data_IF_863024814705
#
_entry.id   IF_863024814705
#
_cell.length_a   1.000
_cell.length_b   1.000
_cell.length_c   1.000
_cell.angle_alpha   90.00
_cell.angle_beta   90.00
_cell.angle_gamma   90.00
#
_symmetry.space_group_name_H-M   'P 1'
#
loop_
_entity.id
_entity.type
_entity.pdbx_description
1 polymer ?
#
# COMPACT_ATOMS: atom_id res chain seq x y z
N UNK A 1 -11.64 23.13 21.79
CA UNK A 1 -12.31 22.96 20.72
C UNK A 1 -12.01 22.85 19.46
N UNK A 2 -12.17 21.64 19.10
CA UNK A 2 -11.41 20.89 17.98
C UNK A 2 -12.94 21.35 16.70
N UNK A 3 -12.41 22.26 15.86
CA UNK A 3 -13.49 22.61 14.78
C UNK A 3 -13.48 21.53 14.20
N UNK A 4 -14.44 21.14 14.09
CA UNK A 4 -15.01 19.91 12.84
C UNK A 4 -14.89 20.39 11.49
N UNK A 5 -14.61 19.87 10.77
CA UNK A 5 -14.23 20.31 9.19
C UNK A 5 -15.47 20.34 8.72
N UNK A 6 -15.57 21.47 7.73
CA UNK A 6 -16.91 21.44 6.99
C UNK A 6 -16.38 20.93 5.45
N UNK A 7 -17.61 19.68 5.81
CA UNK A 7 -17.98 18.62 4.76
C UNK A 7 -19.49 18.97 4.37
N UNK A 8 -19.54 19.38 2.91
CA UNK A 8 -20.99 19.62 2.30
C UNK A 8 -21.29 18.06 1.53
N UNK A 9 -21.86 16.81 2.22
CA UNK A 9 -22.16 15.84 2.08
C UNK A 9 -23.30 15.92 1.15
N UNK A 10 -23.49 15.87 0.02
CA UNK A 10 -24.75 15.71 -0.70
C UNK A 10 -25.23 14.37 -0.83
N UNK A 11 -26.79 14.35 -1.23
CA UNK A 11 -27.15 13.06 -1.21
C UNK A 11 -27.24 12.40 -2.75
N UNK A 12 -26.65 11.03 -2.57
CA UNK A 12 -26.46 10.40 -4.01
C UNK A 12 -27.51 10.41 -4.48
N UNK A 13 -26.98 10.32 -6.01
CA UNK A 13 -27.77 10.59 -7.47
C UNK A 13 -27.04 9.77 -8.21
N UNK A 14 -27.84 9.49 -9.26
CA UNK A 14 -27.81 8.92 -10.73
C UNK A 14 -26.78 9.84 -11.37
N UNK A 15 -26.09 9.24 -12.19
CA UNK A 15 -24.95 9.98 -12.86
C UNK A 15 -24.54 10.09 -14.05
N UNK A 16 -24.98 11.41 -14.29
CA UNK A 16 -24.22 12.43 -15.46
C UNK A 16 -22.79 13.21 -15.28
N UNK A 17 -22.01 13.54 -15.79
CA UNK A 17 -20.83 14.15 -16.02
C UNK A 17 -21.14 15.24 -15.34
N UNK A 18 -22.24 15.56 -16.41
CA UNK A 18 -22.51 17.67 -16.54
C UNK A 18 -23.50 17.88 -15.02
N UNK A 19 -23.74 16.66 -14.39
CA UNK A 19 -24.45 16.63 -13.17
C UNK A 19 -23.44 16.97 -11.80
N UNK A 20 -22.47 15.80 -11.97
CA UNK A 20 -21.03 16.00 -11.23
C UNK A 20 -20.45 17.51 -11.07
N UNK A 21 -20.33 17.48 -12.27
CA UNK A 21 -19.63 19.07 -12.34
C UNK A 21 -20.44 19.81 -11.73
N UNK A 22 -21.68 19.91 -12.29
CA UNK A 22 -23.01 21.36 -11.67
C UNK A 22 -23.18 21.32 -10.25
N UNK A 23 -23.05 20.49 -9.26
CA UNK A 23 -22.95 20.44 -7.89
C UNK A 23 -21.28 20.49 -7.66
N UNK A 24 -20.39 20.32 -8.11
CA UNK A 24 -19.15 20.28 -7.66
C UNK A 24 -19.21 22.14 -7.64
N UNK A 25 -20.24 22.68 -9.07
CA UNK A 25 -19.89 24.46 -8.86
C UNK A 25 -21.19 24.89 -8.00
N UNK A 26 -21.90 24.36 -7.49
CA UNK A 26 -23.11 24.77 -6.54
C UNK A 26 -22.73 25.09 -5.05
N UNK A 27 -21.67 24.03 -5.15
CA UNK A 27 -21.01 23.48 -3.68
C UNK A 27 -19.80 24.77 -3.52
N UNK A 28 -19.43 25.03 -4.86
CA UNK A 28 -18.35 26.39 -4.13
C UNK A 28 -19.28 27.70 -4.36
N UNK A 29 -20.27 28.06 -4.86
CA UNK A 29 -20.96 28.90 -4.78
C UNK A 29 -21.61 29.66 -4.06
N UNK A 30 -22.15 28.32 -2.92
CA UNK A 30 -23.03 28.31 -1.59
C UNK A 30 -21.84 28.70 -0.67
N UNK A 31 -20.03 28.42 -0.91
CA UNK A 31 -19.29 28.63 0.21
C UNK A 31 -18.21 30.35 0.25
N UNK A 32 -18.96 30.38 -1.63
CA UNK A 32 -18.53 32.09 -1.85
C UNK A 32 -19.57 33.00 -1.32
N UNK A 33 -20.59 32.80 -0.77
CA UNK A 33 -21.87 33.57 -0.38
C UNK A 33 -22.04 34.07 1.17
N UNK A 34 -20.96 33.14 1.65
CA UNK A 34 -21.10 33.39 3.31
C UNK A 34 -20.32 34.24 3.68
N UNK A 35 -20.89 35.82 3.42
CA UNK A 35 -19.87 36.84 4.26
C UNK A 35 -18.68 36.99 5.45
N UNK A 36 -19.40 36.00 6.22
CA UNK A 36 -18.23 36.39 7.23
C UNK A 36 -17.18 34.44 7.83
N UNK A 37 -17.17 34.03 6.51
CA UNK A 37 -16.50 32.96 6.81
C UNK A 37 -14.73 33.21 5.78
N UNK A 38 -13.54 32.45 6.20
CA UNK A 38 -12.55 32.52 5.23
C UNK A 38 -12.84 32.03 3.81
N UNK A 39 -12.37 32.69 2.96
CA UNK A 39 -12.79 32.65 1.52
C UNK A 39 -12.19 31.20 1.11
N UNK A 40 -12.67 30.41 0.38
CA UNK A 40 -12.93 29.30 -0.04
C UNK A 40 -12.12 29.06 -1.14
N UNK A 41 -10.80 28.99 -1.41
CA UNK A 41 -10.13 28.90 -2.72
C UNK A 41 -9.81 27.28 -3.08
N UNK A 42 -10.66 27.14 -4.20
CA UNK A 42 -10.63 26.31 -5.53
C UNK A 42 -8.82 25.50 -6.13
N UNK A 43 -8.12 24.72 -5.74
CA UNK A 43 -7.02 25.05 -5.97
C UNK A 43 -7.43 23.10 -6.08
N UNK A 44 -6.80 22.76 -7.66
CA UNK A 44 -6.24 21.47 -8.08
C UNK A 44 -5.23 21.45 -9.11
N UNK A 45 -4.17 20.58 -8.47
CA UNK A 45 -3.09 20.10 -8.75
C UNK A 45 -2.92 19.16 -9.62
N UNK A 46 -3.58 17.72 -9.10
CA UNK A 46 -3.62 16.83 -9.93
C UNK A 46 -4.90 16.32 -9.60
N UNK A 47 -5.02 14.76 -10.32
CA UNK A 47 -6.33 14.55 -10.18
C UNK A 47 -5.67 12.73 -9.69
N UNK A 48 -6.89 11.80 -8.76
CA UNK A 48 -6.52 10.83 -8.59
C UNK A 48 -7.58 10.05 -8.56
N UNK A 49 -7.28 9.11 -8.95
CA UNK A 49 -8.67 7.73 -8.74
C UNK A 49 -8.26 6.89 -7.78
N UNK A 50 -9.02 6.78 -6.69
CA UNK A 50 -9.09 5.21 -6.07
C UNK A 50 -9.63 4.29 -6.29
N UNK A 51 -9.22 3.21 -6.29
CA UNK A 51 -9.97 1.78 -6.94
C UNK A 51 -10.28 1.08 -5.07
N UNK A 52 -11.42 1.07 -4.67
CA UNK A 52 -11.48 0.94 -2.97
C UNK A 52 -12.10 -0.87 -3.15
N UNK A 53 -11.80 -1.96 -3.44
CA UNK A 53 -11.77 -3.28 -4.01
C UNK A 53 -12.74 -4.21 -3.08
N UNK A 54 -12.70 -3.58 -1.89
CA UNK A 54 -12.98 -4.14 -0.37
C UNK A 54 -14.41 -4.63 -0.20
N UNK A 55 -15.16 -5.07 -0.84
CA UNK A 55 -15.96 -6.05 -0.56
C UNK A 55 -16.53 -6.68 0.49
N UNK A 56 -15.31 -7.05 1.08
CA UNK A 56 -15.44 -8.18 2.49
C UNK A 56 -15.80 -7.22 3.87
N UNK A 57 -15.44 -6.38 4.05
CA UNK A 57 -15.95 -5.58 4.92
C UNK A 57 -17.47 -5.23 5.08
N UNK A 58 -18.57 -5.52 3.29
CA UNK A 58 -19.51 -5.55 3.17
C UNK A 58 -20.15 -6.97 3.89
N UNK A 59 -19.58 -7.95 3.28
CA UNK A 59 -19.92 -9.51 3.23
C UNK A 59 -19.61 -9.61 4.68
N UNK A 60 -18.40 -9.05 5.61
CA UNK A 60 -18.37 -9.14 7.20
C UNK A 60 -19.98 -8.65 7.85
N UNK A 61 -19.82 -8.13 7.11
CA UNK A 61 -21.16 -6.78 8.09
C UNK A 61 -22.92 -7.41 7.68
N UNK A 62 -22.88 -8.31 6.38
CA UNK A 62 -23.91 -8.80 5.60
C UNK A 62 -24.49 -9.59 6.59
N UNK A 63 -22.80 -10.85 6.91
CA UNK A 63 -22.97 -11.84 7.43
C UNK A 63 -22.72 -11.17 9.51
N UNK A 64 -23.25 -10.72 9.40
CA UNK A 64 -22.97 -9.83 11.11
C UNK A 64 -21.93 -10.55 12.17
N UNK A 65 -20.70 -10.56 11.59
CA UNK A 65 -19.30 -10.49 12.21
C UNK A 65 -18.62 -9.15 12.04
N UNK A 66 -19.18 -8.37 11.72
CA UNK A 66 -18.70 -6.81 11.46
C UNK A 66 -19.60 -5.73 11.83
N UNK A 67 -19.16 -4.57 12.90
CA UNK A 67 -20.03 -3.59 13.45
C UNK A 67 -19.57 -2.65 13.22
N UNK A 68 -18.56 -2.71 12.47
CA UNK A 68 -17.95 -0.79 12.30
C UNK A 68 -18.36 -0.27 11.02
N UNK A 69 -18.54 1.14 10.79
CA UNK A 69 -17.96 1.63 9.66
C UNK A 69 -17.24 0.71 8.26
N UNK A 70 -17.71 0.97 6.97
CA UNK A 70 -17.27 0.19 5.87
C UNK A 70 -16.07 1.36 4.97
N UNK A 71 -14.91 0.80 6.26
CA UNK A 71 -13.80 2.40 5.82
C UNK A 71 -12.85 2.11 4.94
N UNK A 72 -12.66 0.83 4.66
CA UNK A 72 -12.08 0.17 3.78
C UNK A 72 -10.84 0.41 4.45
N UNK A 73 -10.22 -0.54 5.68
CA UNK A 73 -9.58 -0.40 6.71
C UNK A 73 -9.54 -1.38 7.02
N UNK A 74 -8.00 -2.00 7.39
CA UNK A 74 -8.07 -3.33 7.43
C UNK A 74 -7.14 -3.18 8.75
N UNK A 75 -8.08 -2.65 10.34
CA UNK A 75 -8.09 -2.45 11.57
C UNK A 75 -8.08 -3.14 12.52
N UNK A 76 -7.84 -3.33 13.70
CA UNK A 76 -8.00 -3.99 14.45
C UNK A 76 -9.42 -4.79 14.53
N UNK A 77 -10.68 -4.03 14.65
CA UNK A 77 -11.65 -4.49 14.35
C UNK A 77 -12.18 -5.13 13.23
N UNK A 78 -11.48 -4.61 12.25
CA UNK A 78 -11.54 -5.60 10.71
C UNK A 78 -10.90 -7.22 10.80
N UNK A 79 -9.70 -6.92 11.84
CA UNK A 79 -9.01 -8.25 11.61
C UNK A 79 -9.79 -9.33 12.71
N UNK A 80 -10.53 -8.54 13.68
CA UNK A 80 -11.21 -9.43 14.98
C UNK A 80 -12.73 -10.42 14.17
N UNK A 81 -13.14 -9.13 13.19
CA UNK A 81 -14.22 -9.87 12.63
C UNK A 81 -13.73 -11.44 11.36
N UNK A 82 -12.66 -10.72 10.80
CA UNK A 82 -12.05 -11.60 10.14
C UNK A 82 -11.34 -13.20 11.09
N UNK A 83 -11.14 -12.92 12.22
CA UNK A 83 -11.05 -14.24 12.94
C UNK A 83 -12.51 -14.76 12.87
N UNK A 84 -13.12 -14.27 13.39
CA UNK A 84 -14.11 -14.42 13.64
C UNK A 84 -14.89 -15.35 12.48
N UNK A 85 -15.02 -14.81 11.35
CA UNK A 85 -15.80 -15.61 10.28
C UNK A 85 -14.42 -16.54 9.68
N UNK A 86 -13.78 -16.71 9.97
CA UNK A 86 -12.50 -17.67 9.74
C UNK A 86 -12.83 -18.81 10.90
N UNK A 87 -12.90 -18.77 12.26
CA UNK A 87 -13.32 -19.62 13.69
C UNK A 87 -15.15 -20.06 12.99
N UNK A 88 -15.77 -19.47 12.72
CA UNK A 88 -17.35 -20.22 12.21
C UNK A 88 -17.08 -20.80 11.05
N UNK A 89 -16.00 -20.70 10.00
CA UNK A 89 -16.55 -21.40 8.96
C UNK A 89 -15.17 -22.60 8.85
N UNK A 90 -14.28 -22.74 9.77
CA UNK A 90 -13.30 -23.58 9.98
C UNK A 90 -12.44 -23.81 9.23
N UNK A 91 -11.92 -22.20 8.98
CA UNK A 91 -10.47 -22.04 7.93
C UNK A 91 -9.48 -21.23 9.39
N UNK A 92 -8.31 -21.62 8.71
CA UNK A 92 -7.51 -21.48 8.95
C UNK A 92 -7.51 -19.43 9.84
N UNK A 93 -7.29 -19.40 10.99
CA UNK A 93 -7.45 -18.19 11.47
C UNK A 93 -6.45 -17.21 11.48
N UNK A 94 -6.14 -16.21 10.15
CA UNK A 94 -5.57 -15.48 10.42
C UNK A 94 -5.31 -14.18 10.50
N UNK A 95 -6.87 -13.65 10.23
CA UNK A 95 -6.86 -12.57 10.29
C UNK A 95 -7.31 -11.66 9.76
N UNK A 96 -7.03 -12.28 8.17
CA UNK A 96 -6.34 -11.49 6.93
C UNK A 96 -7.62 -12.23 6.03
N UNK A 97 -7.67 -11.59 4.90
CA UNK A 97 -8.55 -11.65 3.89
C UNK A 97 -7.98 -12.45 2.90
N UNK A 98 -7.35 -14.07 2.93
CA UNK A 98 -7.42 -14.82 1.27
C UNK A 98 -7.99 -15.01 1.09
N UNK A 99 -7.79 -15.52 -0.42
CA UNK A 99 -8.47 -16.14 -1.43
C UNK A 99 -9.94 -17.22 -0.87
N UNK A 100 -9.64 -18.10 0.31
CA UNK A 100 -10.30 -19.23 0.75
C UNK A 100 -11.27 -18.75 1.70
N UNK A 101 -11.11 -17.18 2.54
CA UNK A 101 -11.85 -16.62 3.33
C UNK A 101 -12.84 -15.80 2.38
N UNK A 102 -12.31 -14.83 1.47
CA UNK A 102 -13.08 -14.31 0.52
C UNK A 102 -14.11 -15.39 -0.07
N UNK A 103 -13.50 -16.34 -0.76
CA UNK A 103 -14.76 -17.01 -1.51
C UNK A 103 -15.80 -17.74 -0.26
N UNK A 104 -15.22 -17.95 1.05
CA UNK A 104 -15.93 -18.24 1.99
C UNK A 104 -17.27 -17.44 2.09
N UNK A 105 -16.83 -16.29 2.39
CA UNK A 105 -18.12 -15.47 2.80
C UNK A 105 -18.76 -14.58 1.39
N UNK A 106 -18.36 -15.09 0.52
CA UNK A 106 -19.13 -15.05 -1.15
C UNK A 106 -20.34 -15.73 -0.81
N UNK A 107 -19.71 -17.25 -1.12
CA UNK A 107 -20.70 -18.17 -0.45
C UNK A 107 -21.66 -17.77 0.08
N UNK A 108 -21.25 -18.32 1.51
CA UNK A 108 -22.37 -18.11 2.26
C UNK A 108 -23.42 -16.38 2.28
N UNK A 109 -22.66 -15.07 2.09
CA UNK A 109 -23.40 -14.13 1.83
C UNK A 109 -24.75 -15.11 0.44
N UNK A 110 -24.15 -15.54 -0.18
CA UNK A 110 -25.03 -15.47 -1.57
C UNK A 110 -26.26 -16.55 -1.15
N UNK A 111 -26.06 -17.17 0.04
CA UNK A 111 -27.54 -18.46 1.03
C UNK A 111 -27.98 -17.55 1.73
N UNK A 112 -27.99 -16.15 2.00
CA UNK A 112 -28.68 -15.37 2.67
C UNK A 112 -29.81 -15.09 1.94
N UNK A 113 -30.89 -14.97 2.54
CA UNK A 113 -32.72 -14.37 2.50
C UNK A 113 -32.42 -12.78 1.82
N UNK A 114 -32.56 -12.30 1.16
CA UNK A 114 -32.68 -11.05 0.74
C UNK A 114 -32.61 -10.02 1.53
N UNK A 115 -33.65 -9.87 2.40
CA UNK A 115 -34.13 -9.58 3.80
C UNK A 115 -32.57 -9.88 4.65
N UNK A 116 -32.13 -10.21 4.82
CA UNK A 116 -30.40 -10.66 5.64
C UNK A 116 -29.24 -9.85 4.81
N UNK A 117 -29.47 -9.47 3.47
CA UNK A 117 -28.63 -8.87 3.11
C UNK A 117 -28.37 -7.27 3.00
N UNK A 118 -29.03 -6.69 3.89
CA UNK A 118 -29.14 -5.82 4.18
C UNK A 118 -28.24 -5.48 5.70
N UNK A 119 -27.14 -4.79 4.98
CA UNK A 119 -26.66 -4.14 6.59
C UNK A 119 -27.06 -2.48 6.35
N UNK A 120 -26.76 -1.80 7.87
CA UNK A 120 -26.76 -0.78 7.98
C UNK A 120 -25.44 0.11 8.57
N UNK A 121 -24.66 -0.43 8.06
CA UNK A 121 -23.33 0.45 8.20
C UNK A 121 -23.08 1.32 7.59
N UNK A 122 -22.53 2.50 7.60
CA UNK A 122 -22.08 3.43 6.77
C UNK A 122 -20.97 3.30 5.96
N UNK A 123 -21.01 3.59 4.25
CA UNK A 123 -20.00 3.45 3.88
C UNK A 123 -19.24 4.80 3.62
N UNK A 124 -17.84 4.77 4.21
CA UNK A 124 -16.79 5.71 4.48
C UNK A 124 -15.97 5.59 3.30
N UNK A 125 -15.64 4.66 2.72
CA UNK A 125 -15.05 4.52 1.62
C UNK A 125 -14.31 5.29 1.07
N UNK A 126 -12.90 5.26 0.71
CA UNK A 126 -12.16 6.80 0.46
C UNK A 126 -12.66 8.08 0.88
N UNK A 127 -13.15 8.06 1.86
CA UNK A 127 -13.30 9.53 2.75
C UNK A 127 -12.03 9.72 3.54
N UNK A 128 -11.75 9.28 4.34
CA UNK A 128 -10.47 9.44 5.47
C UNK A 128 -9.31 9.47 4.31
N UNK A 129 -9.37 8.86 3.34
CA UNK A 129 -8.17 9.39 2.40
C UNK A 129 -8.48 10.79 1.61
N UNK A 130 -9.44 11.34 1.98
CA UNK A 130 -9.53 12.56 1.09
C UNK A 130 -8.80 13.83 2.30
N UNK A 131 -8.91 13.37 3.73
CA UNK A 131 -8.59 14.33 4.72
C UNK A 131 -7.01 13.90 4.51
N UNK A 132 -6.60 13.33 4.60
CA UNK A 132 -4.94 12.79 4.93
C UNK A 132 -4.18 13.43 3.41
N UNK A 133 -4.88 13.33 2.09
CA UNK A 133 -4.24 14.11 0.91
C UNK A 133 -3.97 15.19 0.89
N UNK A 134 -6.02 15.59 1.00
CA UNK A 134 -6.10 17.11 0.64
C UNK A 134 -5.39 18.12 2.17
N UNK A 135 -5.34 17.87 3.13
CA UNK A 135 -4.28 18.74 4.14
C UNK A 135 -2.91 18.61 3.53
N UNK A 136 -2.29 18.09 2.69
CA UNK A 136 -1.14 17.94 2.26
C UNK A 136 -1.08 18.94 0.55
N UNK A 137 -2.24 18.01 0.21
CA UNK A 137 -1.67 18.43 -1.84
C UNK A 137 -3.46 18.74 -2.31
N UNK A 138 -3.68 19.51 -2.67
CA UNK A 138 -5.22 20.14 -2.94
C UNK A 138 -4.92 19.47 -4.57
N UNK A 139 -6.26 18.61 -4.21
CA UNK A 139 -6.62 17.61 -5.70
C UNK A 139 -8.05 17.55 -5.75
N UNK A 140 -8.36 16.86 -7.05
CA UNK A 140 -9.68 16.11 -7.25
C UNK A 140 -8.75 14.43 -7.03
N UNK A 141 -9.91 14.34 -5.87
CA UNK A 141 -10.03 12.78 -5.35
C UNK A 141 -11.36 12.26 -6.25
N UNK A 142 -11.30 11.23 -6.63
CA UNK A 142 -12.52 10.06 -7.36
C UNK A 142 -12.13 8.56 -6.56
N UNK A 143 -13.59 8.58 -5.85
CA UNK A 143 -13.23 6.80 -5.29
C UNK A 143 -14.16 6.14 -6.16
N UNK A 144 -14.09 5.07 -6.51
CA UNK A 144 -14.37 3.70 -6.96
C UNK A 144 -14.83 2.72 -5.89
N UNK A 145 -15.81 2.36 -5.47
CA UNK A 145 -16.16 1.82 -4.36
C UNK A 145 -17.22 0.60 -4.64
N UNK A 146 -16.93 -0.33 -5.17
CA UNK A 146 -17.85 -1.76 -5.36
C UNK A 146 -18.45 -1.62 -4.50
N UNK A 147 -20.04 -2.44 -4.74
CA UNK A 147 -20.62 -2.80 -3.99
C UNK A 147 -21.30 -3.92 -4.43
N UNK A 148 -21.93 -4.64 -3.20
CA UNK A 148 -22.41 -6.06 -3.32
C UNK A 148 -23.84 -5.68 -3.83
N UNK A 149 -24.53 -5.24 -3.88
CA UNK A 149 -25.96 -4.84 -4.48
C UNK A 149 -25.76 -5.19 -5.74
N UNK A 150 -26.55 -6.12 -6.44
CA UNK A 150 -26.92 -6.49 -7.71
C UNK A 150 -27.92 -5.37 -8.45
N UNK A 151 -27.96 -4.33 -8.35
CA UNK A 151 -28.32 -3.18 -9.01
C UNK A 151 -27.28 -2.44 -10.00
N UNK A 152 -28.22 -2.00 -11.04
CA UNK A 152 -27.06 -1.68 -12.42
C UNK A 152 -26.87 -0.49 -12.40
N UNK A 153 -27.10 -0.01 -11.69
CA UNK A 153 -27.11 1.48 -11.13
C UNK A 153 -25.88 2.08 -10.50
N UNK A 154 -25.42 2.64 -10.76
CA UNK A 154 -23.78 3.87 -10.73
C UNK A 154 -24.37 5.10 -9.64
N UNK A 155 -24.28 5.28 -8.19
CA UNK A 155 -24.17 6.36 -8.00
C UNK A 155 -23.50 7.31 -7.52
N UNK A 156 -23.28 8.25 -7.29
CA UNK A 156 -22.50 9.42 -7.30
C UNK A 156 -22.41 10.39 -5.76
N UNK A 157 -21.74 10.43 -5.20
CA UNK A 157 -21.68 11.34 -4.23
C UNK A 157 -20.36 12.22 -4.51
N UNK A 158 -20.90 13.50 -4.30
CA UNK A 158 -20.29 14.80 -4.22
C UNK A 158 -20.35 15.48 -3.36
N UNK A 159 -18.43 16.09 -2.61
CA UNK A 159 -18.46 17.03 -1.81
C UNK A 159 -16.95 17.73 -1.93
N UNK A 160 -16.77 18.98 -1.38
CA UNK A 160 -15.71 19.90 -1.27
C UNK A 160 -15.40 19.41 0.27
N UNK A 161 -13.82 19.28 -0.02
CA UNK A 161 -13.15 18.94 1.98
C UNK A 161 -11.97 20.13 1.67
N UNK A 162 -12.76 21.03 2.98
CA UNK A 162 -11.43 22.14 3.42
C UNK A 162 -10.77 21.81 4.59
N UNK A 163 -9.79 21.54 4.90
CA UNK A 163 -9.20 21.10 6.04
C UNK A 163 -8.56 22.94 6.53
N UNK A 164 -9.52 22.37 8.40
CA UNK A 164 -9.22 23.65 8.91
C UNK A 164 -7.64 24.02 9.34
N UNK A 165 -7.20 25.09 8.61
CA UNK A 165 -5.48 25.07 8.90
C UNK A 165 -5.66 25.70 10.59
N UNK A 166 -5.03 25.41 11.63
CA UNK A 166 -4.43 26.16 13.02
C UNK A 166 -3.94 27.41 12.89
N UNK A 167 -3.66 27.83 11.71
CA UNK A 167 -3.06 29.58 11.71
C UNK A 167 -3.93 30.64 10.94
N UNK A 168 -4.15 31.42 11.27
CA UNK A 168 -4.79 32.34 10.77
C UNK A 168 -5.02 32.73 9.34
N UNK A 169 -5.19 32.56 8.79
CA UNK A 169 -4.89 32.45 6.79
C UNK A 169 -6.41 32.60 6.65
N UNK A 170 -6.67 33.72 5.61
CA UNK A 170 -8.04 34.01 5.28
C UNK A 170 -8.32 33.26 4.35
N UNK A 171 -7.84 32.26 3.74
CA UNK A 171 -7.85 31.40 2.73
C UNK A 171 -8.23 30.16 3.08
N UNK A 172 -9.10 29.22 2.71
CA UNK A 172 -9.02 27.75 3.02
C UNK A 172 -9.01 27.27 1.57
N UNK A 173 -7.98 26.81 1.29
CA UNK A 173 -7.40 25.85 0.65
C UNK A 173 -8.37 24.10 0.22
N UNK A 174 -9.09 23.97 -0.64
CA UNK A 174 -10.20 22.85 -0.65
C UNK A 174 -9.91 22.00 -1.71
N UNK A 175 -9.95 20.81 -1.59
CA UNK A 175 -9.75 19.57 -2.44
C UNK A 175 -11.73 18.90 -2.84
N UNK A 176 -11.78 18.80 -4.12
CA UNK A 176 -12.92 18.15 -4.50
C UNK A 176 -12.74 16.93 -4.29
N UNK A 177 -13.96 15.91 -4.17
CA UNK A 177 -14.20 14.56 -3.95
C UNK A 177 -15.54 14.35 -4.34
N UNK A 178 -15.06 12.86 -5.10
CA UNK A 178 -16.25 12.41 -6.08
C UNK A 178 -16.01 10.92 -5.47
N UNK A 179 -17.17 10.50 -4.72
CA UNK A 179 -17.02 8.95 -4.63
C UNK A 179 -18.31 8.21 -5.61
N UNK A 180 -17.69 7.41 -6.41
CA UNK A 180 -18.74 6.60 -6.97
C UNK A 180 -19.18 5.35 -6.44
N UNK A 181 -19.96 4.59 -6.11
CA UNK A 181 -20.61 3.03 -6.16
C UNK A 181 -21.72 2.93 -6.68
N UNK A 182 -21.52 1.26 -6.90
CA UNK A 182 -22.05 0.45 -7.70
C UNK A 182 -21.54 -1.08 -7.94
N UNK A 183 -22.27 -1.84 -8.12
CA UNK A 183 -21.33 -3.31 -8.98
C UNK A 183 -20.02 -3.17 -9.31
N UNK A 184 -19.51 -4.42 -9.37
CA UNK A 184 -18.42 -4.07 -10.00
C UNK A 184 -18.67 -3.95 -11.81
N UNK A 185 -19.48 -4.31 -12.37
CA UNK A 185 -19.90 -4.63 -14.23
C UNK A 185 -20.43 -3.33 -13.68
N UNK A 186 -21.20 -2.66 -13.40
CA UNK A 186 -21.64 -0.95 -13.61
C UNK A 186 -20.05 -0.55 -13.52
N UNK A 187 -19.37 -0.40 -12.63
CA UNK A 187 -18.18 0.47 -12.61
C UNK A 187 -17.94 0.25 -13.87
N UNK A 188 -17.61 -0.84 -14.24
CA UNK A 188 -16.85 -0.97 -15.45
C UNK A 188 -17.35 -0.61 -16.89
N UNK A 189 -18.56 -0.03 -16.80
CA UNK A 189 -19.66 0.61 -17.64
C UNK A 189 -19.29 2.01 -17.89
N UNK A 190 -18.90 3.04 -16.17
CA UNK A 190 -18.66 4.17 -16.76
C UNK A 190 -17.65 4.08 -16.68
N UNK A 191 -15.98 3.29 -16.89
CA UNK A 191 -15.05 3.75 -16.91
C UNK A 191 -14.47 4.93 -17.10
N UNK A 192 -15.20 5.08 -18.73
CA UNK A 192 -14.68 6.04 -19.69
C UNK A 192 -15.08 7.14 -19.47
N UNK A 193 -16.37 7.57 -18.07
CA UNK A 193 -16.60 8.91 -17.89
C UNK A 193 -15.86 9.38 -16.48
N UNK A 194 -15.32 8.09 -15.24
CA UNK A 194 -13.97 8.43 -14.65
C UNK A 194 -12.92 8.98 -15.05
N UNK A 195 -12.56 8.32 -16.56
CA UNK A 195 -11.31 9.13 -16.93
C UNK A 195 -11.98 10.36 -17.66
N UNK A 196 -13.01 10.71 -17.78
CA UNK A 196 -13.55 12.36 -18.24
C UNK A 196 -13.56 12.69 -16.78
N UNK A 197 -14.05 12.46 -15.96
CA UNK A 197 -13.87 13.70 -14.70
C UNK A 197 -12.11 13.42 -14.35
N UNK A 198 -11.07 13.13 -14.82
CA UNK A 198 -9.95 13.41 -14.16
C UNK A 198 -9.61 14.50 -15.30
N UNK A 199 -9.09 15.37 -14.52
CA UNK A 199 -8.76 17.53 -15.01
C UNK A 199 -7.17 16.84 -16.38
N UNK A 200 -8.24 17.16 -17.46
CA UNK A 200 -7.26 16.58 -18.50
C UNK A 200 -5.58 17.41 -18.87
N UNK A 201 -5.39 18.42 -18.34
CA UNK A 201 -3.94 18.58 -18.63
C UNK A 201 -3.31 18.57 -17.32
N UNK A 202 -4.05 18.46 -15.81
CA UNK A 202 -3.16 17.88 -14.71
C UNK A 202 -2.52 16.19 -14.71
N UNK A 203 -1.85 16.34 -13.82
CA UNK A 203 -1.40 14.96 -13.65
C UNK A 203 -2.58 14.11 -13.29
N UNK A 204 -2.34 12.49 -13.72
CA UNK A 204 -3.42 11.46 -13.37
C UNK A 204 -2.76 10.85 -12.15
N UNK A 205 -2.97 10.29 -11.47
CA UNK A 205 -2.72 9.19 -10.21
C UNK A 205 -4.22 8.18 -10.38
N UNK A 206 -3.87 6.85 -10.59
CA UNK A 206 -4.94 5.50 -10.21
C UNK A 206 -3.78 4.74 -9.13
N UNK A 207 -4.64 5.29 -7.74
CA UNK A 207 -4.21 4.13 -6.19
C UNK A 207 -5.32 3.43 -6.71
N UNK A 208 -4.38 2.01 -7.05
CA UNK A 208 -5.39 0.22 -7.54
C UNK A 208 -5.07 0.16 -6.05
N UNK A 209 -6.03 -0.43 -5.06
CA UNK A 209 -5.95 -0.99 -3.79
C UNK A 209 -5.86 -2.84 -4.31
N UNK A 210 -5.97 -3.22 -4.99
CA UNK A 210 -6.40 -4.80 -5.20
C UNK A 210 -5.57 -5.00 -5.81
N UNK A 211 -4.74 -6.11 -6.42
CA UNK A 211 -4.02 -7.31 -7.27
C UNK A 211 -4.29 -6.49 -8.73
N UNK A 212 -3.52 -5.78 -9.20
CA UNK A 212 -3.40 -5.23 -10.74
C UNK A 212 -3.67 -6.42 -11.59
N UNK A 213 -4.98 -6.28 -12.86
CA UNK A 213 -5.37 -7.14 -13.50
C UNK A 213 -5.43 -6.71 -14.85
N UNK A 214 -4.68 -7.08 -15.50
CA UNK A 214 -4.46 -6.23 -17.20
C UNK A 214 -5.67 -7.23 -17.72
N UNK A 215 -6.69 -7.78 -17.24
CA UNK A 215 -7.89 -8.39 -17.96
C UNK A 215 -8.58 -7.90 -17.85
N UNK A 216 -9.05 -7.03 -16.74
CA UNK A 216 -9.72 -5.98 -16.50
C UNK A 216 -10.21 -4.80 -17.30
N UNK A 217 -11.24 -4.44 -17.50
CA UNK A 217 -11.47 -3.43 -18.31
C UNK A 217 -11.27 -2.39 -17.83
N UNK A 218 -11.97 -2.17 -16.41
CA UNK A 218 -11.96 -0.87 -15.80
C UNK A 218 -10.27 -0.77 -15.55
N UNK A 219 -9.71 -1.63 -14.91
CA UNK A 219 -8.41 -1.32 -14.79
C UNK A 219 -7.39 -0.72 -15.99
N UNK A 220 -7.42 -1.50 -17.14
CA UNK A 220 -6.83 -1.01 -18.44
C UNK A 220 -7.15 0.69 -18.77
N UNK A 221 -8.68 0.91 -18.25
CA UNK A 221 -9.26 2.01 -19.11
C UNK A 221 -8.48 3.02 -17.93
N UNK A 222 -8.22 2.91 -16.81
CA UNK A 222 -7.60 3.84 -15.88
C UNK A 222 -6.16 3.70 -15.64
N UNK A 223 -5.08 2.41 -16.08
CA UNK A 223 -3.86 2.53 -16.26
C UNK A 223 -3.49 2.93 -17.43
N UNK A 224 -4.08 3.60 -18.55
CA UNK A 224 -3.82 3.52 -19.91
C UNK A 224 -3.98 5.36 -19.63
N UNK A 225 -4.98 5.75 -18.88
CA UNK A 225 -5.37 7.35 -18.72
C UNK A 225 -4.17 8.05 -17.90
N UNK A 226 -3.61 7.06 -16.32
CA UNK A 226 -2.75 7.87 -16.00
C UNK A 226 -1.37 8.09 -16.23
N UNK A 227 -1.05 8.99 -15.54
CA UNK A 227 0.28 9.26 -15.23
C UNK A 227 1.55 8.17 -14.81
N UNK A 228 0.75 8.16 -13.31
CA UNK A 228 1.58 6.95 -12.51
C UNK A 228 0.57 6.05 -11.86
N UNK A 229 0.72 4.93 -11.88
CA UNK A 229 -0.25 3.24 -10.70
C UNK A 229 0.39 3.67 -9.75
N UNK A 230 -0.41 4.03 -8.53
CA UNK A 230 0.09 3.48 -7.48
C UNK A 230 -0.31 1.96 -6.65
N UNK A 231 0.31 1.23 -6.03
CA UNK A 231 0.01 -0.07 -5.42
C UNK A 231 0.41 -0.10 -4.50
N UNK A 232 0.15 -1.04 -3.39
CA UNK A 232 0.62 -1.57 -1.80
C UNK A 232 1.01 -3.05 -2.27
N UNK A 233 2.01 -3.67 -1.98
CA UNK A 233 2.45 -4.93 -2.49
C UNK A 233 1.98 -5.33 -1.33
N UNK A 234 2.03 -4.93 0.33
CA UNK A 234 1.41 -5.37 1.03
C UNK A 234 0.33 -6.05 1.41
N UNK A 235 -0.73 -5.70 0.40
CA UNK A 235 -2.32 -6.69 0.62
C UNK A 235 -1.51 -7.05 -0.30
N UNK A 236 -0.89 -8.01 -1.68
CA UNK A 236 -0.68 -9.10 -2.35
C UNK A 236 -1.12 -10.22 -1.55
N UNK A 237 -1.59 -11.19 -1.86
CA UNK A 237 -2.22 -12.61 -1.44
C UNK A 237 -1.00 -13.75 -2.54
N UNK A 238 -1.09 -13.57 -3.59
CA UNK A 238 0.27 -14.26 -3.81
C UNK A 238 1.18 -13.46 -4.50
N UNK A 239 2.06 -13.22 -3.35
CA UNK A 239 3.31 -12.29 -3.37
C UNK A 239 4.01 -12.40 -5.11
N UNK A 240 4.56 -13.34 -4.87
CA UNK A 240 5.43 -14.23 -6.04
C UNK A 240 4.82 -13.84 -7.31
N UNK A 241 3.83 -14.03 -7.51
CA UNK A 241 3.55 -14.10 -9.28
C UNK A 241 2.50 -12.82 -9.40
N UNK A 242 2.28 -12.15 -8.07
CA UNK A 242 1.84 -10.67 -8.24
C UNK A 242 2.81 -9.29 -8.07
N UNK A 243 4.10 -9.85 -7.86
CA UNK A 243 5.20 -9.06 -8.46
C UNK A 243 6.05 -9.25 -9.50
N UNK A 244 5.71 -10.40 -9.90
CA UNK A 244 6.20 -10.39 -11.32
C UNK A 244 5.49 -9.73 -12.07
N UNK A 245 3.71 -9.77 -12.26
CA UNK A 245 3.12 -9.07 -13.10
C UNK A 245 3.45 -7.74 -13.08
N UNK A 246 3.45 -7.00 -11.58
CA UNK A 246 4.11 -5.70 -11.55
C UNK A 246 5.41 -5.68 -12.52
N UNK A 247 6.54 -6.10 -12.57
CA UNK A 247 7.21 -6.14 -13.24
C UNK A 247 6.88 -6.07 -14.85
N UNK A 248 5.87 -6.76 -15.30
CA UNK A 248 5.58 -7.08 -16.33
C UNK A 248 4.74 -5.46 -16.95
N UNK A 249 4.44 -4.93 -16.03
CA UNK A 249 3.37 -4.13 -16.44
C UNK A 249 4.60 -2.62 -16.26
N UNK A 250 5.46 -2.78 -15.16
CA UNK A 250 6.98 -2.09 -15.47
C UNK A 250 7.60 -1.55 -16.45
N UNK A 251 7.91 -2.77 -17.34
CA UNK A 251 8.05 -2.96 -18.76
C UNK A 251 7.54 -2.01 -20.02
N UNK A 252 6.48 -2.20 -19.60
CA UNK A 252 5.24 -1.35 -20.60
C UNK A 252 5.26 0.19 -20.49
N UNK A 253 6.45 0.51 -19.59
CA UNK A 253 6.95 1.74 -19.68
C UNK A 253 6.32 3.28 -19.02
N UNK A 254 5.36 2.54 -17.95
CA UNK A 254 4.41 3.15 -17.31
C UNK A 254 5.57 3.45 -15.88
N UNK A 255 4.69 4.37 -15.33
CA UNK A 255 5.60 4.68 -14.01
C UNK A 255 4.58 3.89 -12.73
N UNK A 256 5.34 3.39 -11.96
CA UNK A 256 4.43 2.57 -10.85
C UNK A 256 4.70 2.84 -9.65
N UNK A 257 4.20 3.03 -8.43
CA UNK A 257 4.91 3.32 -7.28
C UNK A 257 4.03 2.13 -6.17
N UNK A 258 5.35 1.90 -5.34
CA UNK A 258 4.42 0.78 -4.53
C UNK A 258 4.65 1.15 -3.12
N UNK A 259 3.70 1.35 -2.33
CA UNK A 259 3.82 2.29 -0.91
C UNK A 259 4.44 1.32 -0.13
N UNK A 260 4.43 -0.06 -0.12
CA UNK A 260 5.14 -1.07 0.26
C UNK A 260 6.68 -1.03 0.02
N UNK A 261 7.21 -0.30 -0.66
CA UNK A 261 8.64 -0.15 -1.45
C UNK A 261 8.94 1.05 -0.52
N UNK A 262 8.30 2.05 0.06
CA UNK A 262 8.96 3.29 0.77
C UNK A 262 8.53 3.01 2.19
N UNK A 263 8.18 2.04 2.45
CA UNK A 263 8.45 1.22 3.94
C UNK A 263 9.72 0.93 4.40
N UNK A 264 10.17 0.52 2.92
CA UNK A 264 11.91 0.00 3.11
C UNK A 264 12.91 1.31 3.66
N UNK A 265 12.61 2.29 2.94
CA UNK A 265 13.52 3.60 2.99
C UNK A 265 14.46 3.33 4.19
N UNK A 266 13.79 3.77 5.52
CA UNK A 266 14.61 3.60 7.19
C UNK A 266 15.61 2.06 7.24
N UNK A 267 15.15 0.81 6.14
CA UNK A 267 15.82 -0.15 6.39
C UNK A 267 17.18 0.03 5.41
N UNK A 268 16.77 0.47 4.06
CA UNK A 268 17.82 0.67 3.28
C UNK A 268 18.24 1.75 3.69
N UNK A 269 18.57 2.77 4.24
CA UNK A 269 18.86 4.03 4.80
C UNK A 269 19.80 3.54 6.32
N UNK A 270 19.51 2.78 6.98
CA UNK A 270 20.33 2.51 7.99
C UNK A 270 21.35 1.25 7.65
N UNK A 271 21.07 0.49 6.39
CA UNK A 271 22.02 -0.35 5.77
C UNK A 271 23.07 0.34 5.07
N UNK A 272 23.04 1.56 4.48
CA UNK A 272 24.16 2.11 4.06
C UNK A 272 24.71 2.75 5.03
N UNK A 273 23.98 3.29 5.91
CA UNK A 273 24.80 4.08 7.12
C UNK A 273 26.07 3.11 7.70
N UNK A 274 25.75 1.79 7.59
CA UNK A 274 26.46 1.04 8.29
C UNK A 274 27.88 1.01 7.37
N UNK A 275 28.05 0.99 6.11
CA UNK A 275 28.80 0.54 5.47
C UNK A 275 28.89 2.50 4.63
N UNK A 276 28.91 3.11 5.50
CA UNK A 276 29.13 4.71 4.49
C UNK A 276 30.88 5.21 4.78
N UNK A 277 31.18 4.83 6.36
CA UNK A 277 32.47 5.17 6.82
C UNK A 277 33.39 4.27 6.00
N UNK A 278 34.31 4.95 5.38
CA UNK A 278 35.17 4.32 4.39
C UNK A 278 36.09 2.87 4.79
N UNK A 279 36.49 3.26 6.46
CA UNK A 279 36.70 2.14 6.82
C UNK A 279 36.23 0.87 6.39
N UNK A 280 34.82 1.05 6.55
CA UNK A 280 33.65 -0.40 6.45
C UNK A 280 33.22 -0.43 4.68
N UNK A 281 33.84 0.23 3.70
CA UNK A 281 33.36 0.35 2.95
C UNK A 281 33.63 -1.11 1.89
N UNK A 282 35.05 -1.64 2.46
CA UNK A 282 35.47 -2.95 2.01
C UNK A 282 35.28 -4.00 2.81
N UNK A 283 34.48 -3.95 3.78
CA UNK A 283 33.81 -5.02 4.18
C UNK A 283 31.88 -5.54 3.27
N UNK A 284 31.77 -4.51 2.79
CA UNK A 284 30.77 -4.97 1.69
C UNK A 284 30.89 -5.84 0.93
N UNK A 285 31.88 -5.92 0.20
CA UNK A 285 32.82 -7.08 -0.73
C UNK A 285 33.08 -8.55 0.09
N UNK A 286 32.98 -8.07 0.97
CA UNK A 286 33.48 -9.45 1.69
C UNK A 286 31.97 -10.04 2.58
N UNK A 287 30.65 -9.66 2.15
CA UNK A 287 29.65 -10.36 3.07
C UNK A 287 29.56 -11.37 2.04
N UNK A 288 29.26 -12.47 2.59
CA UNK A 288 28.71 -14.03 1.79
C UNK A 288 27.26 -14.50 2.78
N UNK A 289 26.60 -14.25 3.97
CA UNK A 289 25.70 -14.49 4.26
C UNK A 289 24.99 -13.42 4.70
N UNK A 290 23.84 -13.78 4.35
CA UNK A 290 22.47 -12.25 4.29
C UNK A 290 21.63 -13.58 5.25
N UNK A 291 20.55 -12.32 6.40
CA UNK A 291 19.47 -13.28 6.91
C UNK A 291 18.67 -12.16 6.92
N UNK A 292 17.08 -12.20 6.62
CA UNK A 292 16.71 -11.46 6.21
C UNK A 292 14.73 -12.04 6.90
N UNK A 293 14.26 -11.25 8.25
CA UNK A 293 13.85 -11.50 9.13
C UNK A 293 12.20 -10.54 9.14
N UNK A 294 11.11 -11.51 8.66
CA UNK A 294 10.12 -10.72 8.28
C UNK A 294 8.66 -11.18 8.55
N UNK A 295 7.58 -10.48 9.36
CA UNK A 295 6.46 -11.48 9.82
C UNK A 295 5.99 -12.17 8.73
N UNK A 296 5.27 -13.31 9.10
CA UNK A 296 4.67 -14.18 8.41
C UNK A 296 3.13 -13.79 7.42
N UNK A 297 2.89 -14.22 5.94
CA UNK A 297 1.78 -14.21 5.08
C UNK A 297 1.81 -12.97 3.95
N UNK A 298 3.19 -12.38 4.20
CA UNK A 298 3.93 -11.51 2.71
C UNK A 298 5.04 -11.54 2.67
N UNK A 299 5.71 -11.69 1.72
CA UNK A 299 7.10 -11.17 1.85
C UNK A 299 7.56 -10.32 0.65
N UNK A 300 6.76 -9.48 0.46
CA UNK A 300 7.13 -8.75 -0.63
C UNK A 300 8.11 -7.83 -0.03
N UNK A 301 7.99 -7.14 0.92
CA UNK A 301 9.15 -6.42 2.02
C UNK A 301 10.41 -7.15 1.50
N UNK A 302 10.62 -8.38 2.19
CA UNK A 302 11.87 -9.22 2.12
C UNK A 302 12.54 -9.28 0.84
N UNK A 303 11.33 -9.79 -0.24
CA UNK A 303 12.03 -9.89 -1.77
C UNK A 303 12.35 -8.87 -1.94
N UNK A 304 11.80 -7.26 -2.30
CA UNK A 304 11.99 -6.10 -2.45
C UNK A 304 13.49 -5.61 -1.98
N UNK A 305 13.41 -6.04 -0.32
CA UNK A 305 14.87 -5.69 0.41
C UNK A 305 15.74 -6.43 -0.55
N UNK A 306 15.84 -7.39 -0.46
CA UNK A 306 16.68 -8.78 -1.12
C UNK A 306 17.13 -7.90 -2.57
N UNK A 307 16.35 -8.01 -3.67
CA UNK A 307 16.39 -7.23 -4.77
C UNK A 307 16.90 -5.52 -4.91
N UNK A 308 16.87 -5.16 -3.79
CA UNK A 308 17.88 -3.90 -3.81
C UNK A 308 19.09 -4.38 -3.36
N UNK A 309 18.93 -4.87 -2.37
CA UNK A 309 20.53 -5.35 -2.00
C UNK A 309 21.56 -5.95 -3.09
N UNK A 310 20.88 -7.14 -3.65
CA UNK A 310 21.47 -7.87 -4.43
C UNK A 310 21.97 -6.49 -5.90
N UNK A 311 20.91 -6.26 -6.43
CA UNK A 311 20.99 -5.37 -7.49
C UNK A 311 22.43 -3.87 -6.81
N UNK A 312 22.26 -3.60 -6.12
CA UNK A 312 23.33 -2.49 -5.61
C UNK A 312 24.95 -3.10 -5.42
N UNK A 313 25.34 -4.67 -4.72
CA UNK A 313 26.28 -5.47 -5.07
C UNK A 313 26.29 -5.89 -6.24
N UNK A 314 25.80 -5.91 -7.38
CA UNK A 314 26.09 -6.84 -8.35
C UNK A 314 26.22 -8.33 -8.22
N UNK A 315 25.25 -9.00 -7.29
CA UNK A 315 24.63 -10.00 -7.24
C UNK A 315 24.43 -10.22 -8.60
N UNK A 316 24.62 -12.08 -9.17
CA UNK A 316 23.95 -12.65 -9.71
C UNK A 316 23.49 -13.93 -9.06
N UNK A 317 21.69 -14.02 -9.06
CA UNK A 317 20.80 -14.99 -8.33
C UNK A 317 21.50 -16.24 -9.40
N UNK A 318 21.46 -17.07 -8.73
CA UNK A 318 21.82 -18.23 -9.20
C UNK A 318 20.90 -19.64 -9.03
N UNK A 319 20.70 -19.74 -7.73
CA UNK A 319 19.44 -21.21 -6.98
C UNK A 319 18.85 -20.53 -6.07
N UNK A 320 17.51 -20.91 -6.07
CA UNK A 320 16.43 -20.74 -5.07
C UNK A 320 15.67 -22.12 -4.81
N UNK A 321 15.86 -22.00 -3.16
CA UNK A 321 15.75 -23.32 -2.47
C UNK A 321 14.84 -22.91 -1.40
N UNK A 322 13.29 -24.20 -1.18
CA UNK A 322 12.70 -23.70 -0.02
C UNK A 322 12.92 -24.98 1.24
N UNK A 323 13.77 -24.89 1.88
CA UNK A 323 13.36 -25.33 3.30
C UNK A 323 12.28 -25.57 3.70
N UNK A 324 11.61 -24.25 3.73
CA UNK A 324 10.20 -24.68 4.88
C UNK A 324 10.64 -24.69 6.10
N UNK A 325 9.61 -25.78 6.74
CA UNK A 325 9.78 -25.43 8.14
C UNK A 325 8.64 -24.81 9.13
N UNK A 326 8.65 -24.69 10.19
CA UNK A 326 7.83 -23.95 11.02
C UNK A 326 8.08 -22.09 10.66
N UNK A 327 9.54 -21.79 10.34
CA UNK A 327 9.75 -20.23 9.46
C UNK A 327 9.54 -20.34 8.27
N UNK A 328 8.60 -21.77 7.26
CA UNK A 328 8.95 -21.31 5.76
C UNK A 328 10.31 -20.31 5.26
N UNK A 329 11.40 -21.11 6.17
CA UNK A 329 12.67 -20.56 5.13
C UNK A 329 12.97 -21.25 3.59
N UNK A 330 13.47 -19.32 3.34
CA UNK A 330 13.80 -19.74 1.87
C UNK A 330 15.18 -18.96 1.62
N UNK A 331 15.97 -20.27 0.95
CA UNK A 331 17.37 -19.95 0.46
C UNK A 331 17.69 -19.16 -0.86
N UNK A 332 18.07 -17.92 -0.97
CA UNK A 332 18.92 -17.60 -2.56
C UNK A 332 20.05 -17.47 -2.21
N UNK A 333 20.83 -18.29 -3.19
CA UNK A 333 22.59 -18.25 -3.65
C UNK A 333 22.16 -17.54 -4.90
N UNK A 334 23.82 -16.58 -4.55
CA UNK A 334 23.98 -15.62 -5.96
C UNK A 334 25.61 -15.83 -5.76
N UNK A 335 25.95 -15.07 -7.25
CA UNK A 335 27.25 -15.33 -7.34
C UNK A 335 27.84 -13.57 -7.06
N UNK A 336 28.67 -12.99 -6.54
CA UNK A 336 29.40 -11.83 -6.67
C UNK A 336 30.14 -11.51 -8.09
N UNK A 337 29.49 -10.25 -8.47
CA UNK A 337 30.80 -9.89 -9.58
C UNK A 337 31.89 -9.67 -9.27
N UNK A 338 32.80 -9.68 -7.75
CA UNK A 338 33.72 -9.08 -7.17
C UNK A 338 34.40 -10.33 -6.39
N UNK A 339 35.11 -11.20 -7.40
CA UNK A 339 36.18 -11.96 -6.34
C UNK A 339 35.47 -13.65 -6.15
N UNK A 340 33.72 -13.77 -7.18
CA UNK A 340 33.38 -14.73 -7.91
C UNK A 340 33.61 -15.94 -6.52
N UNK A 341 32.43 -15.42 -5.71
CA UNK A 341 31.96 -15.67 -4.04
C UNK A 341 30.43 -16.38 -3.86
N UNK A 342 30.51 -16.97 -3.76
CA UNK A 342 28.95 -17.67 -3.41
C UNK A 342 28.47 -16.70 -2.08
N UNK A 343 27.14 -16.04 -2.31
CA UNK A 343 26.37 -15.75 -0.90
C UNK A 343 25.15 -16.85 -0.49
N UNK A 344 24.88 -17.11 0.48
CA UNK A 344 23.88 -17.50 0.66
C UNK A 344 22.97 -16.41 1.47
N UNK A 345 21.42 -16.37 1.04
CA UNK A 345 20.77 -15.27 1.81
C UNK A 345 20.04 -16.28 2.10
N UNK A 346 19.22 -15.72 3.48
CA UNK A 346 17.97 -16.81 3.78
C UNK A 346 16.99 -15.78 4.27
N UNK A 347 15.61 -16.39 3.99
CA UNK A 347 14.51 -15.69 4.27
C UNK A 347 13.47 -16.08 5.24
N UNK A 348 13.37 -15.75 6.41
CA UNK A 348 12.54 -16.20 7.19
C UNK A 348 11.35 -15.92 7.73
N UNK A 349 10.11 -16.31 7.70
CA UNK A 349 9.11 -15.56 8.38
C UNK A 349 8.86 -15.95 9.42
N UNK A 350 9.43 -14.83 11.00
CA UNK A 350 9.38 -15.30 12.70
C UNK A 350 7.60 -14.89 12.49
N UNK A 351 7.06 -15.41 13.77
CA UNK A 351 5.82 -15.05 14.39
C UNK A 351 6.42 -13.92 15.44
N UNK A 352 5.14 -13.18 15.03
CA UNK A 352 5.49 -11.88 16.22
C UNK A 352 4.18 -11.81 17.33
N UNK A 353 4.64 -11.25 18.43
CA UNK A 353 3.42 -11.60 19.10
C UNK A 353 2.11 -10.37 19.08
N UNK A 354 2.77 -9.60 18.18
CA UNK A 354 1.67 -8.35 17.85
C UNK A 354 1.96 -8.14 16.52
N UNK A 355 1.12 -8.36 15.37
CA UNK A 355 0.88 -8.15 14.33
C UNK A 355 0.70 -6.63 13.75
N UNK A 356 1.34 -5.86 13.37
CA UNK A 356 0.99 -4.36 12.80
C UNK A 356 0.13 -4.13 11.58
N UNK A 357 -0.31 -2.87 11.63
CA UNK A 357 -1.29 -2.64 10.31
C UNK A 357 -0.88 -3.12 8.97
N UNK A 358 0.42 -3.57 8.81
CA UNK A 358 1.00 -4.01 7.55
C UNK A 358 1.56 -5.05 7.82
N UNK A 359 1.17 -5.84 6.56
CA UNK A 359 1.29 -7.32 6.78
C UNK A 359 2.87 -7.90 5.77
N UNK A 360 3.48 -8.74 7.11
CA UNK A 360 5.09 -8.80 6.27
C UNK A 360 6.09 -7.99 6.50
N UNK A 361 5.72 -7.00 7.79
CA UNK A 361 7.07 -5.93 8.20
C UNK A 361 8.40 -6.99 8.09
N UNK A 362 9.38 -6.44 7.81
CA UNK A 362 10.67 -6.19 8.44
C UNK A 362 10.68 -6.51 9.62
N UNK A 363 12.01 -7.61 10.04
CA UNK A 363 11.63 -7.80 11.46
C UNK A 363 13.09 -7.90 11.60
N UNK A 364 13.80 -7.79 11.24
CA UNK A 364 15.68 -8.12 11.38
C UNK A 364 16.11 -8.04 9.96
N UNK A 365 17.28 -7.88 9.74
CA UNK A 365 18.46 -7.61 8.83
C UNK A 365 19.68 -8.33 9.54
N UNK A 366 20.45 -9.01 8.75
CA UNK A 366 21.62 -9.26 9.36
C UNK A 366 22.63 -9.28 7.98
N UNK A 367 23.76 -8.69 8.19
CA UNK A 367 24.48 -9.01 6.69
C UNK A 367 25.45 -8.98 7.68
N UNK A 368 26.65 -10.46 7.26
CA UNK A 368 27.93 -11.18 7.95
C UNK A 368 28.60 -11.56 6.54
N UNK A 369 30.19 -12.23 7.35
CA UNK A 369 31.36 -12.75 6.61
C UNK A 369 31.45 -14.10 6.92
N UNK A 370 31.78 -14.83 6.68
CA UNK A 370 32.67 -15.77 6.90
C UNK A 370 34.00 -15.79 8.14
N UNK A 371 34.74 -14.32 6.94
CA UNK A 371 35.81 -14.06 7.62
C UNK A 371 35.25 -13.02 9.06
N UNK A 372 35.64 -13.69 9.73
CA UNK A 372 35.08 -13.22 11.12
C UNK A 372 35.70 -11.45 11.31
N UNK A 373 36.90 -11.21 10.90
CA UNK A 373 37.14 -9.96 11.35
C UNK A 373 36.97 -8.96 10.59
N UNK A 374 36.24 -9.40 9.19
CA UNK A 374 35.10 -8.49 9.03
C UNK A 374 34.09 -8.00 9.51
N UNK A 375 33.69 -6.61 9.27
CA UNK A 375 32.21 -5.89 10.02
C UNK A 375 31.22 -6.57 9.45
N UNK A 376 29.99 -6.55 10.61
CA UNK A 376 28.82 -6.31 10.62
C UNK A 376 27.86 -5.77 10.26
N UNK A 377 26.75 -6.15 9.70
CA UNK A 377 25.66 -5.01 10.15
C UNK A 377 24.23 -5.72 10.48
N UNK A 378 23.68 -5.55 11.82
CA UNK A 378 22.11 -5.78 12.43
C UNK A 378 21.09 -5.52 12.53
N UNK A 379 20.62 -5.35 11.92
CA UNK A 379 19.41 -4.06 12.13
C UNK A 379 18.26 -5.14 12.47
N UNK A 380 17.45 -4.27 13.68
CA UNK A 380 16.41 -4.89 14.10
C UNK A 380 15.54 -3.78 14.23
N UNK A 381 13.78 -4.46 14.50
CA UNK A 381 12.99 -3.21 14.32
C UNK A 381 12.13 -3.99 16.09
N UNK A 382 12.31 -2.52 16.64
CA UNK A 382 11.73 -3.52 18.24
C UNK A 382 10.26 -2.38 17.80
N UNK A 383 8.95 -2.76 17.53
CA UNK A 383 7.46 -2.32 17.50
C UNK A 383 6.97 -1.88 18.87
N UNK A 384 7.38 -2.26 20.13
CA UNK A 384 7.13 -2.17 21.14
C UNK A 384 7.71 -0.58 21.29
N UNK A 385 8.55 -0.52 20.95
CA UNK A 385 9.61 1.24 21.23
C UNK A 385 9.27 1.89 20.13
N UNK A 386 8.78 1.53 18.58
CA UNK A 386 8.59 2.51 17.72
C UNK A 386 9.75 2.61 17.39
N UNK A 387 10.97 2.11 17.14
CA UNK A 387 12.52 2.33 16.97
C UNK A 387 12.96 1.19 16.45
N UNK A 388 14.09 1.92 14.91
CA UNK A 388 14.59 0.83 14.65
C UNK A 388 16.35 0.79 15.09
N UNK A 389 16.91 0.18 15.21
CA UNK A 389 17.82 -0.13 15.71
C UNK A 389 19.24 -0.98 14.93
N UNK A 390 20.20 0.12 14.65
CA UNK A 390 21.21 -0.38 13.78
C UNK A 390 22.87 -0.96 14.38
N UNK A 391 23.14 -1.97 14.28
CA UNK A 391 24.68 -2.73 15.08
C UNK A 391 25.55 -2.65 13.77
N UNK A 392 26.39 -1.68 14.11
CA UNK A 392 27.39 -2.28 13.35
C UNK A 392 28.81 -2.57 13.53
N UNK A 393 29.60 -2.97 13.06
CA UNK A 393 31.46 -3.63 13.87
C UNK A 393 31.64 -4.93 13.46
N UNK A 394 32.51 -4.94 13.41
CA UNK A 394 33.68 -6.25 13.28
C UNK A 394 34.23 -6.85 14.44
N UNK A 395 34.14 -8.16 14.71
CA UNK A 395 35.15 -9.02 15.52
C UNK A 395 34.72 -8.74 17.19
N UNK A 396 35.37 -9.47 17.79
CA UNK A 396 34.94 -9.42 19.12
C UNK A 396 35.01 -8.28 20.45
N UNK A 397 35.60 -7.68 19.70
CA UNK A 397 36.44 -6.11 20.00
C UNK A 397 36.06 -4.97 19.38
N UNK A 398 35.44 -4.71 18.02
CA UNK A 398 35.37 -3.86 17.32
C UNK A 398 33.96 -2.72 18.49
N UNK A 399 34.64 -1.34 17.75
CA UNK A 399 33.39 -0.57 18.32
C UNK A 399 32.49 -0.36 17.47
N UNK A 400 31.52 -0.98 18.88
CA UNK A 400 29.85 -0.82 17.68
C UNK A 400 29.35 0.28 17.22
N UNK A 401 29.22 0.41 16.50
CA UNK A 401 28.17 2.23 16.09
C UNK A 401 26.80 1.40 16.36
N UNK A 402 25.77 2.42 17.24
CA UNK A 402 24.76 1.86 17.65
C UNK A 402 23.80 3.28 17.11
N UNK A 403 23.06 2.48 16.04
CA UNK A 403 22.22 4.15 15.82
C UNK A 403 20.59 3.94 16.23
N UNK A 404 19.63 4.73 16.73
CA UNK A 404 18.31 4.41 16.68
C UNK A 404 17.57 5.66 16.11
N UNK A 405 17.00 5.02 14.84
CA UNK A 405 15.80 5.78 14.40
C UNK A 405 14.32 5.02 14.64
N UNK A 406 13.40 6.61 14.78
CA UNK A 406 12.30 6.23 14.84
C UNK A 406 11.41 5.55 13.58
N UNK A 407 10.74 4.46 14.19
CA UNK A 407 9.77 3.77 13.20
C UNK A 407 8.66 5.54 12.30
N UNK A 408 8.82 5.71 10.84
CA UNK A 408 7.56 6.24 10.86
C UNK A 408 6.73 5.75 10.48
N UNK A 409 5.33 6.39 10.54
CA UNK A 409 4.05 5.83 10.62
C UNK A 409 3.76 5.19 9.13
N UNK A 410 3.48 4.03 9.04
CA UNK A 410 3.61 2.86 8.02
C UNK A 410 1.85 3.04 7.31
N UNK A 411 1.20 3.81 7.58
CA UNK A 411 -0.09 4.05 7.40
C UNK A 411 0.30 4.35 5.71
N UNK A 412 -0.63 3.86 5.41
CA UNK A 412 -0.51 3.58 3.61
C UNK A 412 -1.09 5.27 2.79
N UNK A 413 -2.13 6.16 4.19
CA UNK A 413 -2.43 7.12 3.48
C UNK A 413 -1.64 8.14 3.86
N UNK A 414 -0.81 7.92 4.74
CA UNK A 414 0.71 9.34 5.08
C UNK A 414 1.83 8.87 3.60
N UNK A 415 2.11 7.38 3.77
CA UNK A 415 3.18 7.46 2.50
C UNK A 415 2.37 7.87 1.12
N UNK A 416 1.40 7.38 0.97
CA UNK A 416 0.29 8.19 -0.18
C UNK A 416 0.67 9.94 -0.51
N UNK A 417 0.46 10.31 0.74
CA UNK A 417 0.86 12.02 0.55
C UNK A 417 2.32 12.26 0.36
N UNK A 418 3.26 11.31 0.56
CA UNK A 418 4.73 11.57 0.53
C UNK A 418 4.92 11.27 -1.02
N UNK A 419 3.93 10.24 -1.48
CA UNK A 419 4.47 9.37 -2.94
C UNK A 419 4.16 10.73 -4.02
N UNK A 420 2.64 11.15 -3.89
CA UNK A 420 2.21 11.93 -4.28
C UNK A 420 3.20 13.57 -5.13
N UNK A 421 3.83 13.58 -3.99
CA UNK A 421 4.90 14.81 -4.14
C UNK A 421 6.39 14.46 -5.56
N UNK A 422 6.46 13.16 -5.46
CA UNK A 422 7.67 12.45 -5.88
C UNK A 422 6.63 12.22 -7.36
N UNK A 423 7.21 12.51 -8.66
CA UNK A 423 6.65 12.61 -9.55
C UNK A 423 7.87 12.12 -10.98
N UNK A 424 8.67 11.48 -10.47
CA UNK A 424 9.86 11.31 -11.28
C UNK A 424 10.07 9.05 -11.07
N UNK A 425 10.30 8.46 -11.87
CA UNK A 425 10.75 7.11 -12.08
C UNK A 425 11.52 6.87 -10.58
N UNK A 426 11.34 6.07 -9.79
CA UNK A 426 12.01 5.40 -8.48
C UNK A 426 13.14 4.06 -9.51
N UNK A 427 14.42 4.79 -10.07
CA UNK A 427 14.87 3.73 -10.58
C UNK A 427 16.01 2.41 -9.67
N UNK A 428 15.57 2.78 -8.41
CA UNK A 428 16.01 2.12 -7.53
C UNK A 428 14.75 1.21 -6.66
N UNK A 429 13.94 1.36 -6.92
CA UNK A 429 12.75 0.12 -7.22
C UNK A 429 12.66 -0.91 -8.65
N UNK A 430 12.47 0.11 -9.45
CA UNK A 430 12.36 -0.80 -11.05
C UNK A 430 13.41 -1.70 -10.66
N UNK A 431 14.63 -1.43 -9.73
CA UNK A 431 16.13 -2.32 -10.63
C UNK A 431 15.94 -3.37 -9.01
N UNK A 432 15.42 -2.74 -8.29
CA UNK A 432 14.75 -3.82 -7.23
C UNK A 432 14.09 -4.86 -7.48
N UNK A 433 12.68 -4.31 -8.19
CA UNK A 433 11.49 -5.04 -8.32
C UNK A 433 12.56 -6.47 -10.11
N UNK A 434 13.24 -5.65 -10.40
CA UNK A 434 13.64 -6.57 -11.64
C UNK A 434 14.44 -7.77 -11.47
N UNK A 435 15.26 -7.58 -9.97
CA UNK A 435 16.03 -8.58 -9.44
C UNK A 435 15.68 -9.46 -8.98
N UNK A 436 14.27 -9.06 -8.08
CA UNK A 436 13.40 -9.67 -7.48
C UNK A 436 12.26 -11.14 -8.20
N UNK A 437 12.12 -10.32 -9.77
CA UNK A 437 11.52 -11.34 -10.86
C UNK A 437 12.52 -12.23 -11.21
N UNK A 438 13.78 -12.00 -11.13
CA UNK A 438 14.84 -12.72 -11.50
C UNK A 438 15.10 -13.78 -10.55
N UNK A 439 14.64 -13.44 -9.09
CA UNK A 439 14.94 -14.28 -8.23
C UNK A 439 14.18 -15.47 -7.81
N UNK A 440 12.53 -14.55 -8.20
CA UNK A 440 11.24 -15.83 -8.57
C UNK A 440 11.03 -16.41 -9.59
N UNK A 441 12.31 -15.98 -10.06
CA UNK A 441 11.93 -17.12 -11.78
C UNK A 441 12.72 -18.24 -11.30
N UNK A 442 13.64 -18.79 -9.88
CA UNK A 442 14.26 -19.38 -10.08
C UNK A 442 13.81 -20.32 -9.19
N UNK A 443 12.73 -19.76 -9.01
CA UNK A 443 11.42 -20.97 -7.73
C UNK A 443 10.78 -22.25 -8.48
N UNK A 444 11.04 -23.42 -8.12
CA UNK A 444 10.59 -24.41 -8.30
C UNK A 444 9.25 -24.41 -9.01
#
# INVERSE_FOLDING_TARGET
>A
MTSTPVVALQKPKGISIEEIESELRNIWRTQDEGATAPVATRATTFSIVVYEPEEFQQLLAALTFYKGDIDGQHGNKTREAIRQAQMAYGLRVTGRIDEATLTRLRQEYEQLADSQKQFSNPDLRGFNLSEAIAAQNPCRVITLCPTLDGDDTVTAQVSAYCPVQKRNTSNLICCEYISLRGSKASLERVSGMVSSLMIGDLPKFVWWKATPNPEQALFNQLFATSNCLIVDSSYFSEVESELNKIQEITESGKYIADLNWHRLFPWQELTAEAYDPPERRDALIEIDQVSIDHEPGNAAQALMFLGWLASRLEWTPMRYVEEGGDYGIRKVYFESSVGNREIEVELAAIPVADVGEVIGDLIGIRLSSSNQEADCCTILCSETTGCMRMEAGGGAQACRVEEVSAISDQRADLILGQQLQRWGEDVLYQESLAMADQILRLCP
#
